data_IF_608901561905
#
_entry.id   IF_608901561905
#
_cell.length_a   1.000
_cell.length_b   1.000
_cell.length_c   1.000
_cell.angle_alpha   90.00
_cell.angle_beta   90.00
_cell.angle_gamma   90.00
#
_symmetry.space_group_name_H-M   'P 1'
#
loop_
_entity.id
_entity.type
_entity.pdbx_description
1 polymer ?
#
# COMPACT_ATOMS: atom_id res chain seq x y z
N UNK A 1 3.71 -22.02 -16.23
CA UNK A 1 4.77 -22.32 -16.03
C UNK A 1 4.93 -21.29 -14.72
N UNK A 2 5.06 -21.98 -13.66
CA UNK A 2 5.19 -21.59 -12.26
C UNK A 2 6.32 -21.04 -12.11
N UNK A 3 6.52 -19.85 -12.03
CA UNK A 3 7.16 -18.86 -11.74
C UNK A 3 8.16 -19.42 -10.44
N UNK A 4 9.82 -19.78 -10.52
CA UNK A 4 10.61 -20.56 -9.67
C UNK A 4 11.65 -19.17 -8.90
N UNK A 5 11.97 -18.87 -7.72
CA UNK A 5 12.81 -18.14 -7.40
C UNK A 5 14.39 -19.30 -7.56
N UNK A 6 15.36 -18.66 -7.78
CA UNK A 6 16.71 -18.51 -7.44
C UNK A 6 16.74 -19.25 -6.49
N UNK A 7 17.87 -20.29 -6.21
CA UNK A 7 18.36 -21.18 -5.08
C UNK A 7 19.08 -20.80 -3.96
N UNK A 8 19.39 -19.46 -4.12
CA UNK A 8 20.62 -18.75 -3.37
C UNK A 8 19.34 -16.87 -3.09
N UNK A 9 18.18 -17.18 -3.23
CA UNK A 9 17.61 -15.70 -3.63
C UNK A 9 17.97 -15.55 -2.22
N UNK A 10 18.00 -16.02 -1.25
CA UNK A 10 17.75 -14.75 0.16
C UNK A 10 19.63 -14.16 0.03
N UNK A 11 20.57 -14.69 -0.31
CA UNK A 11 21.71 -14.34 -0.03
C UNK A 11 22.01 -13.12 -0.90
N UNK A 12 21.46 -13.31 -2.22
CA UNK A 12 21.24 -12.40 -3.08
C UNK A 12 20.03 -10.85 -2.98
N UNK A 13 19.31 -11.28 -2.15
CA UNK A 13 18.28 -10.19 -1.29
C UNK A 13 18.98 -9.41 -0.46
N UNK A 14 20.06 -10.37 0.73
CA UNK A 14 20.42 -9.52 1.79
C UNK A 14 21.83 -8.93 1.15
N UNK A 15 22.36 -9.25 -0.08
CA UNK A 15 23.77 -8.67 -0.84
C UNK A 15 22.90 -6.85 -1.35
N UNK A 16 21.55 -7.63 -1.87
CA UNK A 16 21.44 -6.26 -2.97
C UNK A 16 20.40 -5.21 -1.85
N UNK A 17 20.15 -5.61 -0.84
CA UNK A 17 19.31 -4.44 0.03
C UNK A 17 20.68 -4.02 0.93
N UNK A 18 21.68 -4.27 1.33
CA UNK A 18 22.99 -4.09 2.22
C UNK A 18 23.41 -3.24 1.18
N UNK A 19 23.51 -2.94 0.37
CA UNK A 19 23.52 -2.09 -1.13
C UNK A 19 22.58 -0.62 -1.55
N UNK A 20 21.81 -1.26 -0.73
CA UNK A 20 20.59 0.23 -0.88
C UNK A 20 20.47 0.85 0.26
N UNK A 21 19.87 -0.14 1.92
CA UNK A 21 19.48 0.59 2.83
C UNK A 21 19.78 -0.72 3.64
N UNK A 22 21.03 -0.77 4.59
CA UNK A 22 21.50 -2.26 5.47
C UNK A 22 19.89 -2.24 6.39
N UNK A 23 19.38 -1.50 6.90
CA UNK A 23 18.44 -1.40 8.40
C UNK A 23 16.75 -2.27 7.49
N UNK A 24 17.06 -2.27 6.33
CA UNK A 24 16.02 -3.02 5.74
C UNK A 24 16.57 -3.94 4.98
N UNK A 25 17.56 -4.88 5.05
CA UNK A 25 18.11 -5.95 5.03
C UNK A 25 17.62 -7.66 5.28
N UNK A 26 17.02 -7.28 6.70
CA UNK A 26 16.63 -8.52 7.25
C UNK A 26 14.97 -8.50 6.83
N UNK A 27 14.12 -7.30 6.66
CA UNK A 27 12.88 -7.26 6.25
C UNK A 27 13.02 -7.98 5.42
N UNK A 28 13.65 -6.97 3.98
CA UNK A 28 13.36 -7.72 2.51
C UNK A 28 13.84 -9.40 2.49
N UNK A 29 14.80 -9.56 3.24
CA UNK A 29 15.13 -10.87 2.80
C UNK A 29 14.11 -11.87 3.18
N UNK A 30 13.36 -11.86 4.34
CA UNK A 30 11.86 -11.98 4.89
C UNK A 30 11.01 -12.01 4.06
N UNK A 31 11.03 -10.75 3.27
CA UNK A 31 9.80 -10.90 1.92
C UNK A 31 10.13 -11.71 0.93
N UNK A 32 11.65 -11.96 0.42
CA UNK A 32 12.18 -12.65 -0.74
C UNK A 32 12.29 -14.24 -0.04
N UNK A 33 11.98 -14.27 0.93
CA UNK A 33 11.80 -16.06 1.47
C UNK A 33 10.11 -16.12 1.03
N UNK A 34 9.08 -15.81 1.69
CA UNK A 34 7.73 -15.64 1.56
C UNK A 34 7.73 -15.74 -0.20
N UNK A 35 8.10 -14.93 -1.08
CA UNK A 35 7.62 -15.12 -2.37
C UNK A 35 8.71 -16.13 -2.63
N UNK A 36 9.39 -16.82 -1.99
CA UNK A 36 10.49 -17.75 -2.82
C UNK A 36 9.38 -19.35 -2.57
N UNK A 37 8.19 -19.07 -1.49
CA UNK A 37 7.49 -20.37 -0.33
C UNK A 37 6.10 -20.41 -1.51
N UNK A 38 5.84 -19.03 -1.49
CA UNK A 38 4.71 -17.98 -2.69
C UNK A 38 4.88 -17.76 -3.89
N UNK A 39 5.62 -17.96 -4.73
CA UNK A 39 6.04 -17.59 -5.83
C UNK A 39 4.61 -16.91 -6.84
N UNK A 40 3.44 -17.15 -6.79
CA UNK A 40 2.50 -17.22 -7.22
C UNK A 40 2.11 -15.83 -6.65
N UNK A 41 2.33 -15.24 -5.35
CA UNK A 41 2.27 -14.34 -4.94
C UNK A 41 3.10 -12.86 -5.54
N UNK A 42 4.35 -13.32 -5.99
CA UNK A 42 5.01 -12.12 -7.01
C UNK A 42 4.74 -11.61 -7.92
N UNK A 43 4.51 -10.20 -7.30
CA UNK A 43 3.95 -9.39 -8.53
C UNK A 43 4.98 -9.04 -9.62
N UNK A 44 4.69 -8.86 -11.27
CA UNK A 44 5.05 -8.41 -12.08
C UNK A 44 5.94 -7.08 -12.05
N UNK A 45 7.46 -6.97 -12.09
CA UNK A 45 7.88 -5.43 -12.51
C UNK A 45 7.05 -4.55 -13.37
N UNK A 46 7.45 -3.44 -13.38
CA UNK A 46 6.69 -2.41 -14.61
C UNK A 46 7.74 -1.94 -15.03
N UNK A 47 7.41 -1.82 -16.05
CA UNK A 47 8.00 -0.24 -17.08
C UNK A 47 9.58 -1.26 -17.39
N UNK A 48 10.80 0.39 -17.10
CA UNK A 48 11.90 -0.27 -17.59
C UNK A 48 12.59 -1.39 -16.19
N UNK A 49 11.79 -1.63 -15.36
CA UNK A 49 12.69 -2.75 -14.46
C UNK A 49 12.15 -3.89 -14.10
N UNK A 50 11.47 -4.06 -15.57
CA UNK A 50 10.50 -5.87 -16.30
C UNK A 50 11.32 -6.55 -15.96
N UNK A 51 11.88 -7.33 -15.59
CA UNK A 51 12.89 -8.44 -15.19
C UNK A 51 11.74 -10.09 -15.06
N UNK A 52 12.25 -10.84 -15.07
CA UNK A 52 11.45 -12.09 -15.10
C UNK A 52 11.56 -12.63 -13.52
N UNK A 53 10.03 -12.72 -13.09
CA UNK A 53 10.13 -13.08 -11.48
C UNK A 53 11.29 -14.23 -11.35
N UNK A 54 11.75 -13.69 -9.90
CA UNK A 54 12.85 -15.10 -9.78
C UNK A 54 13.87 -14.80 -9.97
N UNK A 55 14.39 -13.92 -10.62
CA UNK A 55 16.21 -14.02 -11.30
C UNK A 55 16.50 -13.41 -9.90
N UNK A 56 17.54 -13.26 -10.38
CA UNK A 56 18.83 -12.32 -9.82
C UNK A 56 18.75 -10.62 -9.77
N UNK A 57 18.28 -10.29 -11.00
CA UNK A 57 17.49 -9.18 -12.18
C UNK A 57 16.59 -8.40 -11.16
N UNK A 58 15.83 -9.43 -11.11
CA UNK A 58 14.07 -8.86 -10.36
C UNK A 58 14.05 -8.90 -8.82
N UNK A 59 15.38 -9.17 -7.77
CA UNK A 59 15.67 -9.62 -6.54
C UNK A 59 16.66 -8.41 -6.21
N UNK A 60 17.20 -7.76 -7.19
CA UNK A 60 17.97 -6.67 -7.12
C UNK A 60 16.98 -5.53 -7.52
N UNK A 61 16.31 -5.54 -8.65
CA UNK A 61 15.39 -4.47 -8.85
C UNK A 61 14.30 -3.95 -7.51
N UNK A 62 13.70 -5.26 -7.39
CA UNK A 62 12.83 -5.34 -6.11
C UNK A 62 13.64 -4.68 -4.76
N UNK A 63 14.44 -4.73 -4.70
CA UNK A 63 15.32 -4.11 -3.34
C UNK A 63 14.88 -2.61 -3.52
N UNK A 64 15.54 -2.47 -4.76
CA UNK A 64 15.19 -0.32 -4.70
C UNK A 64 14.08 -0.19 -4.86
N UNK A 65 12.87 -0.88 -5.40
CA UNK A 65 11.18 -1.02 -5.33
C UNK A 65 10.83 -0.49 -3.82
N UNK A 66 11.31 -1.62 -2.96
CA UNK A 66 10.66 -2.07 -0.92
C UNK A 66 11.33 -0.41 -0.65
N UNK A 67 12.91 0.17 -1.10
CA UNK A 67 12.69 1.33 -0.38
C UNK A 67 12.43 2.07 -0.60
N UNK A 68 12.45 2.79 -2.15
CA UNK A 68 11.46 3.54 -2.76
C UNK A 68 10.13 4.05 -2.14
N UNK A 69 9.39 2.45 -2.07
CA UNK A 69 7.86 2.53 -1.41
C UNK A 69 7.65 2.95 0.01
N UNK A 70 9.11 3.22 0.85
CA UNK A 70 8.92 3.30 1.84
C UNK A 70 9.26 4.84 2.02
N UNK A 71 10.20 5.81 0.81
CA UNK A 71 10.32 7.07 0.98
C UNK A 71 9.29 7.62 1.32
N UNK A 72 8.97 9.07 1.10
CA UNK A 72 8.05 10.29 1.91
C UNK A 72 7.34 10.27 0.15
N UNK A 73 5.98 10.32 -0.15
CA UNK A 73 5.78 10.44 -1.11
C UNK A 73 4.62 11.57 -0.68
N UNK A 74 4.75 12.95 -1.93
CA UNK A 74 4.16 14.18 -2.00
C UNK A 74 2.98 13.92 -2.49
N UNK A 75 2.09 14.74 -1.82
CA UNK A 75 0.48 14.40 -2.27
C UNK A 75 0.29 15.52 -3.69
N UNK A 76 -0.17 14.48 -4.68
CA UNK A 76 -0.31 15.33 -6.13
C UNK A 76 -1.52 15.27 -6.53
N UNK A 77 -1.78 16.84 -6.70
CA UNK A 77 -3.40 16.50 -8.06
C UNK A 77 -3.11 15.39 -9.27
N UNK A 78 -4.26 15.01 -9.50
CA UNK A 78 -4.43 13.99 -10.89
C UNK A 78 -3.92 15.79 -12.08
N UNK A 79 -3.58 15.02 -12.92
CA UNK A 79 -2.76 16.30 -14.44
C UNK A 79 -3.84 15.75 -15.29
N UNK A 80 -4.78 14.98 -15.13
CA UNK A 80 -5.35 14.36 -16.10
C UNK A 80 -6.87 15.37 -16.34
N UNK A 81 -6.74 15.74 -18.05
CA UNK A 81 -7.98 16.78 -18.12
C UNK A 81 -9.04 16.24 -17.77
N UNK A 82 -10.26 17.48 -16.70
CA UNK A 82 -11.24 16.66 -16.88
C UNK A 82 -12.16 16.50 -18.13
N UNK A 83 -13.51 16.15 -17.56
CA UNK A 83 -14.24 15.34 -18.43
C UNK A 83 -15.37 16.61 -18.49
N UNK A 84 -15.71 17.52 -19.41
CA UNK A 84 -16.69 18.08 -19.34
C UNK A 84 -18.53 18.35 -19.46
N UNK A 85 -18.75 16.86 -19.35
CA UNK A 85 -19.92 16.55 -19.05
C UNK A 85 -20.05 16.13 -17.66
N UNK A 86 -19.20 16.00 -17.14
CA UNK A 86 -19.14 15.98 -15.56
C UNK A 86 -20.24 16.77 -14.94
N UNK A 87 -19.25 18.16 -15.26
CA UNK A 87 -19.45 19.63 -14.91
C UNK A 87 -21.03 19.76 -15.47
N UNK A 88 -21.80 19.33 -16.67
CA UNK A 88 -23.02 19.64 -17.13
C UNK A 88 -24.21 18.72 -16.59
N UNK A 89 -23.73 17.41 -16.17
CA UNK A 89 -24.35 16.94 -15.39
C UNK A 89 -24.31 17.28 -13.76
N UNK A 90 -23.28 17.95 -13.27
CA UNK A 90 -23.60 18.53 -12.18
C UNK A 90 -24.08 19.85 -12.06
N UNK A 91 -24.52 20.61 -13.10
CA UNK A 91 -25.37 21.88 -13.38
C UNK A 91 -26.80 21.44 -13.38
N UNK A 92 -27.04 20.58 -14.60
CA UNK A 92 -28.14 19.89 -15.31
C UNK A 92 -28.97 19.17 -13.85
N UNK A 93 -28.33 18.61 -13.16
CA UNK A 93 -29.30 17.07 -12.41
C UNK A 93 -29.34 17.76 -11.28
N UNK A 94 -27.55 17.93 -10.61
CA UNK A 94 -27.55 18.08 -9.41
C UNK A 94 -27.81 19.83 -8.86
N UNK A 95 -27.95 20.45 -9.71
CA UNK A 95 -28.42 21.96 -9.76
C UNK A 95 -26.98 23.25 -9.23
N UNK A 96 -26.24 22.29 -9.31
CA UNK A 96 -24.81 23.02 -9.10
C UNK A 96 -24.71 24.53 -9.84
N UNK A 97 -24.80 25.87 -9.37
CA UNK A 97 -24.71 26.53 -9.94
C UNK A 97 -23.64 27.31 -10.46
N UNK A 98 -23.48 27.65 -12.13
CA UNK A 98 -22.56 27.96 -13.13
C UNK A 98 -21.30 28.58 -12.84
N UNK A 99 -21.47 29.38 -11.77
CA UNK A 99 -20.01 29.77 -11.04
C UNK A 99 -19.44 29.10 -10.35
N UNK A 100 -19.84 28.20 -9.83
CA UNK A 100 -19.12 27.38 -8.78
C UNK A 100 -18.60 25.99 -9.37
N UNK A 101 -19.01 25.72 -10.81
CA UNK A 101 -18.20 24.61 -11.49
C UNK A 101 -16.96 24.46 -11.70
N UNK A 102 -15.93 25.79 -12.02
CA UNK A 102 -14.95 25.68 -11.95
C UNK A 102 -14.23 25.34 -10.28
N UNK A 103 -14.77 25.70 -9.35
CA UNK A 103 -14.25 25.29 -8.36
C UNK A 103 -14.48 24.10 -7.51
N UNK A 104 -15.56 23.58 -8.41
CA UNK A 104 -16.28 21.78 -7.95
C UNK A 104 -15.36 20.86 -8.77
N UNK A 105 -14.29 21.59 -10.08
CA UNK A 105 -13.66 21.13 -10.55
C UNK A 105 -12.56 20.54 -9.83
N UNK A 106 -11.77 21.42 -9.38
CA UNK A 106 -10.70 22.32 -8.96
C UNK A 106 -11.11 21.12 -7.43
N UNK A 107 -12.03 21.21 -6.38
CA UNK A 107 -11.77 20.73 -5.72
C UNK A 107 -11.94 18.81 -5.38
N UNK A 108 -12.43 18.79 -6.43
CA UNK A 108 -13.14 16.91 -6.88
C UNK A 108 -11.61 17.03 -7.12
N UNK A 109 -10.63 17.39 -8.23
CA UNK A 109 -9.62 16.81 -8.41
C UNK A 109 -8.45 16.88 -6.82
N UNK A 110 -8.53 17.66 -6.32
CA UNK A 110 -7.63 17.71 -5.42
C UNK A 110 -8.09 16.81 -4.37
N UNK A 111 -9.56 16.83 -4.21
CA UNK A 111 -10.08 15.36 -3.43
C UNK A 111 -9.85 13.57 -3.80
N UNK A 112 -9.63 13.79 -5.14
CA UNK A 112 -9.04 12.71 -5.65
C UNK A 112 -7.60 12.30 -5.10
N UNK A 113 -6.70 13.57 -5.44
CA UNK A 113 -5.19 13.30 -4.78
C UNK A 113 -5.30 13.24 -3.38
N UNK A 114 -5.83 13.36 -2.42
CA UNK A 114 -6.26 13.20 -1.25
C UNK A 114 -6.60 11.98 -0.74
N UNK A 115 -7.51 11.52 -1.82
CA UNK A 115 -8.11 10.01 -1.66
C UNK A 115 -6.73 9.00 -1.71
N UNK A 116 -6.16 8.82 -3.15
CA UNK A 116 -5.07 8.57 -3.44
C UNK A 116 -4.54 8.45 -2.22
N UNK A 117 -3.63 9.41 -1.61
CA UNK A 117 -2.95 9.26 -0.21
C UNK A 117 -3.32 9.04 0.70
N UNK A 118 -4.50 8.94 0.84
CA UNK A 118 -4.53 8.69 2.28
C UNK A 118 -4.59 7.13 2.36
N UNK A 119 -5.01 6.24 1.15
CA UNK A 119 -4.51 4.60 1.45
C UNK A 119 -3.09 4.23 1.92
N UNK A 120 -1.85 5.07 1.05
CA UNK A 120 -0.63 4.92 1.16
C UNK A 120 -0.67 5.91 2.70
N UNK A 121 -0.97 6.03 3.41
CA UNK A 121 -0.66 6.92 4.69
C UNK A 121 -1.02 6.09 5.70
N UNK A 122 -2.29 5.25 5.43
CA UNK A 122 -2.78 3.82 6.07
C UNK A 122 -1.66 3.32 6.32
N UNK A 123 -1.74 2.82 5.10
CA UNK A 123 -0.19 1.98 4.89
C UNK A 123 1.23 1.98 6.10
N UNK A 124 1.51 3.43 5.53
CA UNK A 124 2.81 3.62 6.82
C UNK A 124 2.34 3.65 8.01
N UNK A 125 1.34 4.35 8.58
CA UNK A 125 0.74 4.46 9.93
C UNK A 125 0.90 3.08 10.68
N UNK A 126 0.07 2.24 10.04
CA UNK A 126 -0.09 1.14 10.52
C UNK A 126 1.66 0.22 10.41
N UNK A 127 2.50 0.39 9.58
CA UNK A 127 3.86 -0.25 9.33
C UNK A 127 4.55 0.01 10.55
N UNK A 128 4.30 1.48 10.81
CA UNK A 128 5.43 2.30 11.91
C UNK A 128 5.02 1.79 13.51
N UNK A 129 4.01 1.36 13.07
CA UNK A 129 3.07 0.60 14.96
C UNK A 129 3.76 -0.98 14.99
N UNK A 130 3.19 -1.58 13.58
CA UNK A 130 3.69 -3.38 13.95
C UNK A 130 4.41 -3.88 13.25
N UNK A 131 5.59 -3.13 12.45
CA UNK A 131 6.91 -3.49 12.35
C UNK A 131 7.80 -3.90 13.64
N UNK A 132 7.84 -3.19 14.71
CA UNK A 132 7.97 -3.75 15.78
C UNK A 132 8.39 -4.85 16.50
N UNK A 133 6.75 -5.33 16.16
CA UNK A 133 6.11 -6.62 16.57
C UNK A 133 6.00 -7.60 15.17
N UNK A 134 7.20 -7.44 14.60
CA UNK A 134 7.63 -8.47 13.65
C UNK A 134 7.01 -8.76 11.98
N UNK A 135 5.68 -7.94 12.33
CA UNK A 135 5.59 -8.07 10.79
C UNK A 135 6.74 -7.25 10.28
N UNK A 136 5.82 -6.99 9.01
CA UNK A 136 6.96 -6.74 7.58
C UNK A 136 6.20 -6.15 6.42
N UNK A 137 6.50 -4.74 6.72
CA UNK A 137 5.25 -4.03 5.31
C UNK A 137 5.88 -4.53 3.74
N UNK A 138 5.26 -5.09 2.63
CA UNK A 138 5.46 -5.29 1.71
C UNK A 138 5.18 -4.21 0.64
N UNK A 139 6.62 -2.94 0.83
CA UNK A 139 6.33 -2.18 0.46
C UNK A 139 6.76 -2.05 -1.13
N UNK A 140 6.84 -1.36 -2.24
CA UNK A 140 6.92 -0.92 -3.35
C UNK A 140 6.34 -1.96 -4.63
N UNK A 141 5.06 -2.87 -3.81
CA UNK A 141 4.18 -3.10 -4.85
C UNK A 141 4.71 -4.64 -5.45
N UNK A 142 5.80 -5.10 -4.35
CA UNK A 142 6.55 -6.61 -5.42
C UNK A 142 5.48 -7.83 -4.46
N UNK A 143 4.39 -7.99 -3.64
CA UNK A 143 3.61 -8.95 -3.30
C UNK A 143 2.24 -8.98 -3.83
N UNK A 144 1.92 -9.54 -4.62
CA UNK A 144 0.80 -9.06 -5.27
C UNK A 144 -0.67 -9.20 -4.03
N UNK A 145 -1.26 -8.33 -4.03
CA UNK A 145 -2.86 -8.73 -2.86
C UNK A 145 -2.67 -8.47 -1.22
N UNK A 146 -1.17 -8.22 -1.07
CA UNK A 146 -0.46 -8.34 0.34
C UNK A 146 0.16 -7.17 0.62
N UNK A 147 -0.16 -6.37 1.93
CA UNK A 147 0.55 -5.00 2.20
C UNK A 147 1.55 -5.66 3.61
N UNK A 148 0.77 -6.68 3.93
CA UNK A 148 1.78 -7.00 5.25
C UNK A 148 1.81 -8.51 5.47
N UNK A 149 3.06 -9.47 5.84
CA UNK A 149 2.92 -10.68 6.11
C UNK A 149 3.56 -10.77 7.80
N UNK A 150 3.66 -11.95 7.76
CA UNK A 150 4.24 -12.22 9.36
C UNK A 150 4.24 -13.66 9.90
N UNK A 151 5.85 -13.90 9.88
CA UNK A 151 6.13 -15.67 10.07
C UNK A 151 5.90 -16.29 11.51
N UNK A 152 4.72 -16.51 11.84
CA UNK A 152 4.51 -17.02 13.30
C UNK A 152 5.07 -18.06 13.84
N UNK A 153 5.17 -18.49 14.96
CA UNK A 153 5.89 -19.32 15.62
C UNK A 153 5.36 -20.36 15.61
N UNK A 154 4.99 -21.01 15.02
CA UNK A 154 4.58 -22.31 13.70
C UNK A 154 5.08 -22.36 12.60
N UNK A 155 5.95 -21.63 12.38
CA UNK A 155 6.43 -21.00 10.78
C UNK A 155 5.50 -21.29 9.81
N UNK A 156 4.19 -20.90 9.85
CA UNK A 156 3.33 -20.08 9.01
C UNK A 156 3.40 -18.92 8.62
N UNK A 157 2.87 -18.51 7.56
CA UNK A 157 2.99 -17.50 6.94
C UNK A 157 0.95 -16.56 7.01
N UNK A 158 1.27 -15.59 7.54
CA UNK A 158 0.32 -14.54 8.22
C UNK A 158 0.68 -13.82 6.59
N UNK A 159 -0.66 -13.60 6.02
CA UNK A 159 -0.42 -12.08 5.16
C UNK A 159 -1.66 -11.61 5.38
N UNK A 160 -1.52 -10.05 5.17
CA UNK A 160 -2.62 -9.25 5.59
C UNK A 160 -2.90 -8.19 4.16
N UNK A 161 -4.11 -8.21 3.98
CA UNK A 161 -4.52 -6.60 3.31
C UNK A 161 -5.14 -5.59 3.38
N UNK A 162 -5.15 -4.32 4.04
CA UNK A 162 -5.43 -2.95 3.94
C UNK A 162 -6.12 -2.19 3.26
N UNK A 163 -7.32 -2.15 3.42
CA UNK A 163 -7.77 -1.25 2.78
C UNK A 163 -8.63 0.48 3.25
N UNK A 164 -8.47 1.29 3.02
CA UNK A 164 -9.33 2.40 3.42
C UNK A 164 -11.16 2.52 3.84
N UNK A 165 -11.71 1.80 2.72
CA UNK A 165 -12.96 1.73 2.76
C UNK A 165 -13.52 0.29 2.17
N UNK A 166 -14.47 -0.31 3.17
CA UNK A 166 -15.26 -0.94 3.14
C UNK A 166 -15.66 -1.39 1.48
N UNK A 167 -16.08 -0.65 0.96
CA UNK A 167 -16.13 -0.52 -0.86
C UNK A 167 -15.12 -0.38 -1.74
N UNK A 168 -13.92 -0.16 -1.07
CA UNK A 168 -12.54 0.13 -2.18
C UNK A 168 -12.52 -1.01 -2.72
N UNK A 169 -12.80 -2.26 -3.46
CA UNK A 169 -12.25 -3.36 -3.98
C UNK A 169 -14.11 -3.78 -4.41
N UNK A 170 -13.73 -3.87 -6.06
CA UNK A 170 -14.12 -3.99 -6.69
C UNK A 170 -14.33 -5.81 -7.14
N UNK A 171 -15.33 -6.52 -7.71
CA UNK A 171 -15.33 -7.68 -8.03
C UNK A 171 -13.88 -8.90 -8.46
N UNK A 172 -13.47 -7.52 -9.92
CA UNK A 172 -12.23 -8.43 -10.08
C UNK A 172 -10.84 -8.49 -9.17
N UNK A 173 -10.64 -7.14 -8.32
CA UNK A 173 -9.99 -7.38 -7.20
C UNK A 173 -9.82 -8.56 -5.90
N UNK A 174 -11.48 -8.30 -5.67
CA UNK A 174 -11.93 -9.31 -4.56
C UNK A 174 -11.14 -11.08 -5.16
N UNK A 175 -11.80 -11.26 -6.43
CA UNK A 175 -11.12 -12.56 -7.09
C UNK A 175 -9.65 -13.15 -6.52
N UNK A 176 -8.99 -11.89 -6.87
CA UNK A 176 -7.02 -12.23 -6.41
C UNK A 176 -7.15 -13.35 -5.04
N UNK A 177 -8.25 -13.03 -3.92
CA UNK A 177 -8.37 -13.69 -2.82
C UNK A 177 -8.96 -14.63 -2.98
N UNK A 178 -9.41 -15.42 -3.83
CA UNK A 178 -10.51 -16.59 -3.89
C UNK A 178 -9.05 -17.74 -3.85
N UNK A 179 -9.68 -18.46 -2.87
CA UNK A 179 -8.56 -19.39 -2.49
C UNK A 179 -7.12 -19.34 -1.35
N UNK A 180 -7.02 -17.99 -1.37
CA UNK A 180 -5.72 -17.88 -0.56
C UNK A 180 -6.38 -17.73 0.74
N UNK A 181 -5.16 -18.00 2.27
CA UNK A 181 -5.47 -17.34 3.12
C UNK A 181 -5.38 -16.05 3.55
N UNK A 182 -5.09 -15.11 2.79
CA UNK A 182 -4.95 -13.42 3.02
C UNK A 182 -6.56 -13.30 3.82
N UNK A 183 -5.24 -12.57 4.64
CA UNK A 183 -6.73 -11.68 5.76
C UNK A 183 -7.11 -10.12 5.39
N UNK A 184 -8.48 -9.76 5.23
CA UNK A 184 -8.41 -8.51 4.65
C UNK A 184 -8.92 -7.80 5.56
N UNK A 185 -8.50 -6.42 6.10
CA UNK A 185 -8.92 -5.62 6.70
C UNK A 185 -9.23 -4.08 6.23
N UNK A 186 -10.20 -3.55 7.01
CA UNK A 186 -10.47 -1.87 6.02
C UNK A 186 -10.54 -0.98 7.21
N UNK A 187 -10.43 0.55 7.16
CA UNK A 187 -10.38 1.67 8.27
C UNK A 187 -11.92 1.97 8.04
N UNK A 188 -12.61 2.39 6.87
CA UNK A 188 -14.02 3.15 7.15
C UNK A 188 -15.01 2.54 6.46
N UNK A 189 -16.11 2.81 6.84
CA UNK A 189 -17.27 2.01 6.36
C UNK A 189 -18.44 3.63 5.35
N UNK A 190 -18.66 2.58 4.26
CA UNK A 190 -19.21 3.64 3.27
C UNK A 190 -20.51 4.24 3.76
N UNK A 191 -21.34 3.02 4.71
CA UNK A 191 -22.96 3.33 4.97
C UNK A 191 -23.12 3.68 6.24
N UNK A 192 -22.13 4.25 7.08
CA UNK A 192 -22.57 4.19 8.62
C UNK A 192 -21.06 5.12 8.91
N UNK A 193 -21.37 6.07 9.87
CA UNK A 193 -20.23 6.18 11.11
C UNK A 193 -19.40 5.53 11.69
N UNK A 194 -17.77 6.05 11.89
CA UNK A 194 -17.08 5.43 12.40
C UNK A 194 -16.00 4.74 11.98
N UNK A 195 -14.84 3.75 12.70
CA UNK A 195 -14.29 3.35 12.05
C UNK A 195 -13.90 2.07 12.45
N UNK A 196 -12.97 1.15 11.95
CA UNK A 196 -13.03 -0.37 12.37
C UNK A 196 -11.95 -1.04 12.98
N UNK A 197 -11.33 -0.43 13.92
CA UNK A 197 -10.14 -0.59 14.21
C UNK A 197 -9.90 -1.03 15.29
N UNK A 198 -11.30 -1.48 15.62
CA UNK A 198 -11.72 -2.82 16.82
C UNK A 198 -11.70 -3.85 16.05
N UNK A 199 -11.65 -3.85 14.81
CA UNK A 199 -11.70 -5.33 14.11
C UNK A 199 -10.22 -5.66 13.06
N UNK A 200 -9.64 -4.90 13.87
CA UNK A 200 -8.23 -4.97 12.62
C UNK A 200 -7.69 -6.22 13.52
N UNK A 201 -7.15 -7.35 12.70
CA UNK A 201 -6.46 -8.63 12.86
C UNK A 201 -6.15 -8.36 14.84
N UNK A 202 -6.53 -10.01 14.97
CA UNK A 202 -5.39 -9.89 16.38
C UNK A 202 -4.07 -10.59 15.97
N UNK A 203 -2.96 -8.99 16.09
CA UNK A 203 -1.84 -9.39 15.56
C UNK A 203 -1.51 -8.16 17.52
N UNK A 204 0.03 -8.85 17.44
CA UNK A 204 1.12 -8.16 18.74
C UNK A 204 0.86 -6.30 17.48
N UNK A 205 1.08 -5.33 18.81
CA UNK A 205 0.83 -3.92 17.89
C UNK A 205 -0.49 -3.57 17.94
N UNK A 206 -1.97 -4.47 18.10
CA UNK A 206 -3.18 -3.80 17.56
C UNK A 206 -3.41 -2.80 17.98
N UNK A 207 -2.88 -3.17 19.68
CA UNK A 207 -3.58 -1.63 20.77
C UNK A 207 -3.23 -0.81 20.70
N UNK A 208 -2.34 -0.47 20.00
CA UNK A 208 -1.67 0.38 19.30
C UNK A 208 -2.68 1.58 18.27
N UNK A 209 -3.04 0.39 17.89
CA UNK A 209 -3.56 0.63 16.00
C UNK A 209 -5.13 1.97 16.59
N UNK A 210 -5.69 2.95 16.10
CA UNK A 210 -6.49 3.94 16.24
C UNK A 210 -6.83 5.09 15.33
N UNK A 211 -8.21 5.00 15.47
CA UNK A 211 -8.46 6.26 14.20
C UNK A 211 -7.41 7.65 14.59
N UNK A 212 -7.56 7.95 15.98
CA UNK A 212 -7.21 9.35 16.68
C UNK A 212 -5.43 8.57 16.34
N UNK A 213 -4.90 7.64 16.28
CA UNK A 213 -3.14 7.57 16.36
C UNK A 213 -3.18 7.86 14.76
N UNK A 214 -3.34 7.40 14.26
CA UNK A 214 -3.74 7.74 12.25
C UNK A 214 -4.16 8.86 12.05
N UNK A 215 -5.07 9.63 12.91
CA UNK A 215 -4.90 11.18 12.34
C UNK A 215 -4.01 12.10 12.76
N UNK A 216 -3.20 12.14 13.96
CA UNK A 216 -2.28 12.37 14.11
C UNK A 216 -0.73 12.45 13.71
N UNK A 217 -1.00 10.74 13.18
CA UNK A 217 0.00 10.33 12.10
C UNK A 217 0.29 11.44 10.67
N UNK A 218 -1.03 11.51 10.39
CA UNK A 218 -1.08 12.13 8.80
C UNK A 218 -0.73 13.62 8.73
N UNK A 219 -1.36 14.30 10.03
CA UNK A 219 -1.15 15.71 10.71
C UNK A 219 0.78 15.58 10.92
N UNK A 220 1.40 14.96 11.61
CA UNK A 220 2.79 15.14 11.48
C UNK A 220 3.04 15.05 9.95
N UNK A 221 3.21 14.18 9.31
CA UNK A 221 3.51 13.42 8.33
C UNK A 221 3.86 14.69 7.07
N UNK A 222 2.08 15.41 7.18
CA UNK A 222 1.77 16.60 6.13
C UNK A 222 2.43 17.84 6.46
N UNK A 223 2.60 18.00 7.78
CA UNK A 223 3.85 19.47 8.35
C UNK A 223 4.88 18.93 8.19
N UNK A 224 5.56 17.52 8.06
CA UNK A 224 6.75 17.22 7.47
C UNK A 224 6.71 18.13 6.23
N UNK A 225 6.39 16.87 5.71
CA UNK A 225 6.65 17.28 4.27
C UNK A 225 6.22 18.78 3.60
N UNK A 226 5.26 19.89 4.27
CA UNK A 226 5.44 21.30 4.16
C UNK A 226 6.60 21.75 4.84
N UNK A 227 6.95 21.09 5.70
CA UNK A 227 8.66 22.12 5.75
C UNK A 227 9.90 21.81 4.96
N UNK A 228 9.69 20.89 4.16
CA UNK A 228 10.47 20.17 3.13
C UNK A 228 10.43 21.28 1.62
N UNK A 229 9.05 21.56 1.73
CA UNK A 229 8.97 22.24 0.73
C UNK A 229 8.97 24.27 0.78
N UNK A 230 8.86 23.89 2.05
CA UNK A 230 9.51 25.76 2.47
C UNK A 230 10.79 25.86 2.02
#
# INVERSE_FOLDING_TARGET
MMSKFIQNAAEIAKKAMDSVDPSLSEKFTIVIRFLTDNPDAASALKGKERSIVGTEEYIIASATNFKKGRDPRTPLPPSTIPDEMVSVILNKYFEVPSEELEKAEEWHRLSMGAENIVGDLLERYIAEVIEPHGWIWCSGSMVRAVDFIYCDSENVWQSLQVKNRDNTENSSSAAIRHGTPIKKWFRTFSKKRGDNWDKFPSLEGKENLSEKGFKLYVEKYLSALRAIKA
#
